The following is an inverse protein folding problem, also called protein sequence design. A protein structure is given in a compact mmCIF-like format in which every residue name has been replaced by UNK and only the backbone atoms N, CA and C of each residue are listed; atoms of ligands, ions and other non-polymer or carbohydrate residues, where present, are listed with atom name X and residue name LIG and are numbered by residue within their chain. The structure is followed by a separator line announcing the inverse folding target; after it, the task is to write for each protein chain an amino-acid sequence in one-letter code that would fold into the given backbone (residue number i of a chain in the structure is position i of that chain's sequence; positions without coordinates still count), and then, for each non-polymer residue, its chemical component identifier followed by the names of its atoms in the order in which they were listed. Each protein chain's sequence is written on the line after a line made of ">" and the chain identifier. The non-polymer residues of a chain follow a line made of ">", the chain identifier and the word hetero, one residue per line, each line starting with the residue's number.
data_IF_584438207621
#
_entry.id   IF_584438207621
#
_cell.length_a   1.000
_cell.length_b   1.000
_cell.length_c   1.000
_cell.angle_alpha   90.00
_cell.angle_beta   90.00
_cell.angle_gamma   90.00
#
_symmetry.space_group_name_H-M   'P 1'
#
loop_
_entity.id
_entity.type
_entity.pdbx_description
1 polymer ?
#
# COMPACT_ATOMS: atom_id res chain seq x y z
N UNK A 1 8.90 12.83 17.01
CA UNK A 1 8.50 11.90 16.24
C UNK A 1 8.41 12.53 14.54
N UNK A 2 9.19 12.49 13.98
CA UNK A 2 9.31 13.04 12.38
C UNK A 2 8.20 12.69 11.61
N UNK A 3 7.73 13.77 11.02
CA UNK A 3 6.52 13.30 10.15
C UNK A 3 6.81 14.50 8.73
N UNK A 4 6.05 14.02 7.73
CA UNK A 4 6.40 14.88 6.62
C UNK A 4 5.21 15.96 5.93
N UNK A 5 5.44 16.81 5.85
CA UNK A 5 4.38 17.92 5.02
C UNK A 5 4.58 18.00 3.76
N UNK A 6 3.87 17.17 2.86
CA UNK A 6 3.86 17.22 1.11
C UNK A 6 2.86 18.29 0.52
N UNK A 7 3.29 18.91 -0.55
CA UNK A 7 2.16 19.99 -1.17
C UNK A 7 1.73 18.97 -1.91
N UNK A 8 0.07 19.00 -1.72
CA UNK A 8 -0.58 18.40 -2.32
C UNK A 8 -1.78 19.46 -3.28
N UNK A 9 -2.18 18.87 -4.75
CA UNK A 9 -3.04 19.47 -5.74
C UNK A 9 -3.96 19.43 -4.57
N UNK A 10 -5.56 20.74 -5.04
CA UNK A 10 -6.61 20.39 -4.96
C UNK A 10 -7.44 19.03 -5.48
N UNK A 11 -7.26 18.84 -6.48
CA UNK A 11 -8.34 18.32 -7.36
C UNK A 11 -8.07 16.89 -7.05
N UNK A 12 -6.75 16.60 -6.70
CA UNK A 12 -6.32 15.31 -6.20
C UNK A 12 -7.06 15.22 -4.51
N UNK A 13 -6.95 16.05 -3.86
CA UNK A 13 -7.47 15.71 -2.40
C UNK A 13 -8.96 16.15 -2.50
N UNK A 14 -9.78 16.90 -3.48
CA UNK A 14 -11.17 17.09 -3.84
C UNK A 14 -11.55 14.81 -4.14
N UNK A 15 -10.63 14.98 -5.38
CA UNK A 15 -11.08 13.34 -5.25
C UNK A 15 -11.09 12.43 -4.57
N UNK A 16 -10.15 12.24 -4.00
CA UNK A 16 -9.75 11.22 -2.94
C UNK A 16 -10.92 11.55 -1.28
N UNK A 17 -11.02 12.85 -1.28
CA UNK A 17 -12.19 13.45 0.09
C UNK A 17 -13.45 13.25 -0.13
N UNK A 18 -13.87 12.46 -1.43
CA UNK A 18 -15.39 12.03 -1.95
C UNK A 18 -15.57 10.69 -1.67
N UNK A 19 -13.84 9.86 -1.59
CA UNK A 19 -13.83 8.39 -1.11
C UNK A 19 -13.83 8.08 0.12
N UNK A 20 -14.53 7.91 1.33
CA UNK A 20 -14.24 7.56 2.62
C UNK A 20 -13.77 6.03 2.90
N UNK A 21 -13.91 5.13 1.76
CA UNK A 21 -13.86 3.52 2.00
C UNK A 21 -12.15 3.35 1.14
N UNK A 22 -11.55 4.47 1.39
CA UNK A 22 -9.71 4.30 0.63
C UNK A 22 -9.57 3.95 1.77
N UNK A 23 -8.81 3.06 1.95
CA UNK A 23 -8.04 2.51 3.24
C UNK A 23 -6.51 2.43 2.79
N UNK A 24 -5.75 3.01 1.17
CA UNK A 24 -4.73 3.02 1.10
C UNK A 24 -4.36 3.92 -0.42
N UNK A 25 -3.71 4.63 -0.22
CA UNK A 25 -3.48 5.70 -1.63
C UNK A 25 -1.47 5.55 -1.76
N UNK A 26 -2.14 5.79 -3.03
CA UNK A 26 -0.84 6.05 -3.41
C UNK A 26 -0.03 7.67 -4.43
N UNK A 27 0.42 8.49 -3.58
CA UNK A 27 1.32 9.99 -3.29
C UNK A 27 2.25 9.48 -4.45
N UNK A 28 1.66 9.79 -5.71
CA UNK A 28 3.19 9.54 -6.85
C UNK A 28 3.98 10.63 -7.56
N UNK A 29 5.17 10.59 -7.84
CA UNK A 29 5.53 11.20 -8.08
C UNK A 29 6.20 11.05 -10.03
N UNK A 30 6.12 11.93 -10.77
CA UNK A 30 6.15 11.55 -12.22
C UNK A 30 7.72 10.99 -12.13
N UNK A 31 8.44 10.89 -11.37
CA UNK A 31 10.04 10.38 -12.23
C UNK A 31 10.37 9.81 -10.79
N UNK A 32 10.95 8.56 -10.68
CA UNK A 32 11.34 7.60 -10.06
C UNK A 32 13.04 7.96 -9.31
N UNK A 33 13.46 9.01 -10.15
CA UNK A 33 15.08 9.13 -9.73
C UNK A 33 14.91 9.55 -8.36
N UNK A 34 14.36 9.96 -7.53
CA UNK A 34 13.93 10.58 -6.25
C UNK A 34 13.62 9.75 -4.97
N UNK A 35 14.74 9.20 -4.61
CA UNK A 35 13.45 8.01 -3.32
C UNK A 35 13.49 8.81 -2.15
N UNK A 36 12.05 8.59 -1.76
CA UNK A 36 11.42 8.71 -0.40
C UNK A 36 11.79 8.31 0.79
N UNK A 37 12.08 8.61 2.02
CA UNK A 37 12.52 8.26 3.11
C UNK A 37 11.60 8.22 4.18
N UNK A 38 11.44 7.75 5.22
CA UNK A 38 10.75 7.65 6.79
C UNK A 38 10.48 6.97 7.14
N UNK A 39 10.60 7.00 8.78
CA UNK A 39 9.88 5.60 8.96
C UNK A 39 8.83 5.34 9.27
N UNK A 40 8.25 3.91 8.92
CA UNK A 40 6.95 3.14 8.69
C UNK A 40 6.13 3.63 9.53
N UNK A 41 5.33 3.88 8.88
CA UNK A 41 4.05 4.83 9.84
C UNK A 41 4.22 6.18 10.73
N UNK A 42 5.38 6.75 10.02
CA UNK A 42 5.28 8.09 10.16
C UNK A 42 4.27 9.41 9.74
N UNK A 43 3.82 10.01 10.13
CA UNK A 43 2.96 11.13 9.32
C UNK A 43 3.21 11.49 8.38
N UNK A 44 2.45 11.31 7.14
CA UNK A 44 2.17 12.37 5.96
C UNK A 44 0.96 13.38 5.84
N UNK A 45 1.31 14.18 6.18
CA UNK A 45 0.58 15.38 6.06
C UNK A 45 -0.13 16.32 4.47
N UNK A 46 -0.76 15.75 3.89
CA UNK A 46 -1.06 16.92 2.58
C UNK A 46 -1.90 18.61 2.96
N UNK A 47 -0.29 19.16 2.22
CA UNK A 47 -0.75 20.51 2.37
C UNK A 47 -0.91 20.70 0.62
N UNK A 48 -2.57 21.91 0.90
CA UNK A 48 -2.73 22.66 -0.28
C UNK A 48 -1.84 23.83 -0.37
N UNK A 49 -1.10 24.19 -1.69
CA UNK A 49 -1.02 25.36 -2.42
C UNK A 49 -2.19 26.77 -2.00
N UNK A 50 -1.24 27.88 -1.99
CA UNK A 50 -2.23 29.38 -2.49
C UNK A 50 -3.64 29.02 -3.06
N UNK A 51 -4.49 29.52 -3.04
CA UNK A 51 -4.34 30.54 -2.18
C UNK A 51 -5.03 30.09 -0.84
N UNK A 52 -4.85 28.68 -0.28
CA UNK A 52 -5.67 27.81 0.99
C UNK A 52 -4.60 27.96 1.71
N UNK A 53 -3.44 27.28 1.24
CA UNK A 53 -2.20 27.18 2.45
C UNK A 53 -2.57 26.98 3.45
N UNK A 54 -3.01 25.19 3.42
CA UNK A 54 -3.62 24.78 4.48
C UNK A 54 -3.41 23.34 4.19
N UNK A 55 -3.15 22.71 5.70
CA UNK A 55 -3.10 20.91 5.86
C UNK A 55 -4.56 20.40 5.50
N UNK A 56 -5.01 19.69 4.45
CA UNK A 56 -6.31 19.12 4.40
C UNK A 56 -6.49 17.82 4.55
N UNK A 57 -5.75 17.21 5.63
CA UNK A 57 -5.64 16.23 5.94
C UNK A 57 -4.37 15.23 6.26
N UNK A 58 -4.02 14.08 6.43
CA UNK A 58 -2.77 13.36 6.75
C UNK A 58 -3.19 11.61 6.47
N UNK A 59 -2.03 10.86 6.31
CA UNK A 59 -2.28 9.63 6.19
C UNK A 59 -0.76 9.41 6.94
N UNK A 60 -0.42 8.06 6.88
CA UNK A 60 0.71 6.85 7.64
C UNK A 60 1.71 6.51 6.71
N UNK A 61 2.88 6.96 6.07
CA UNK A 61 3.52 6.32 5.24
C UNK A 61 3.91 5.08 5.92
N UNK A 62 4.01 3.98 4.49
CA UNK A 62 3.53 2.95 4.72
C UNK A 62 5.16 2.50 3.92
N UNK A 63 5.56 2.78 2.69
CA UNK A 63 6.55 2.73 1.81
C UNK A 63 7.19 3.33 0.53
N UNK A 64 7.95 3.25 0.03
CA UNK A 64 8.06 3.89 -1.24
C UNK A 64 9.03 2.69 -2.14
N UNK A 65 8.20 2.85 -3.40
CA UNK A 65 8.84 1.65 -4.28
C UNK A 65 8.92 3.00 -5.48
N UNK A 66 9.73 2.23 -6.22
CA UNK A 66 9.48 2.52 -8.04
C UNK A 66 8.81 1.53 -8.66
N UNK A 67 7.53 2.14 -9.73
CA UNK A 67 6.72 1.66 -10.56
C UNK A 67 6.53 1.57 -11.84
N UNK A 68 5.84 0.69 -12.78
CA UNK A 68 5.32 1.37 -14.18
C UNK A 68 4.18 1.83 -13.41
N UNK A 69 3.66 2.55 -13.80
CA UNK A 69 2.31 3.40 -14.18
C UNK A 69 1.46 2.56 -14.08
N UNK A 70 1.17 2.16 -15.20
CA UNK A 70 0.03 0.33 -15.20
C UNK A 70 0.44 -0.11 -13.86
N UNK A 71 1.12 -0.42 -13.20
CA UNK A 71 1.56 -1.55 -12.14
C UNK A 71 0.97 -0.62 -10.88
N UNK A 72 1.19 0.34 -10.33
CA UNK A 72 0.84 1.45 -9.79
C UNK A 72 -0.84 1.55 -9.99
N UNK A 73 -1.28 1.69 -11.22
CA UNK A 73 -2.65 1.96 -11.10
C UNK A 73 -3.33 0.31 -10.97
N UNK A 74 -3.15 -0.23 -11.50
CA UNK A 74 -3.43 -1.71 -11.26
C UNK A 74 -3.44 -2.13 -9.45
N UNK A 75 -2.41 -2.01 -8.78
CA UNK A 75 -2.39 -1.96 -7.49
C UNK A 75 -3.61 -1.10 -6.43
N UNK A 76 -3.19 -0.05 -6.72
CA UNK A 76 -3.87 1.33 -6.00
C UNK A 76 -5.25 1.81 -6.68
N UNK A 77 -5.48 1.29 -8.06
CA UNK A 77 -6.94 2.31 -8.72
C UNK A 77 -7.05 3.80 -8.37
N UNK A 78 -8.00 4.34 -8.46
CA UNK A 78 -8.89 5.36 -7.98
C UNK A 78 -7.81 6.19 -6.70
N UNK A 79 -6.87 5.37 -5.63
CA UNK A 79 -6.19 5.37 -4.78
C UNK A 79 -5.20 6.49 -5.52
N UNK A 80 -4.76 6.33 -6.84
CA UNK A 80 -4.01 7.24 -7.27
C UNK A 80 -4.36 8.73 -7.35
N UNK A 81 -5.60 8.89 -7.25
CA UNK A 81 -6.55 10.50 -7.03
C UNK A 81 -6.84 11.02 -8.67
N UNK A 82 -7.09 9.72 -8.85
CA UNK A 82 -7.34 9.78 -10.99
C UNK A 82 -8.66 9.11 -11.03
N UNK A 83 -9.47 9.32 -11.61
CA UNK A 83 -10.82 8.64 -12.21
C UNK A 83 -10.54 7.10 -13.06
N UNK A 84 -9.27 7.59 -14.00
CA UNK A 84 -8.81 6.06 -14.87
C UNK A 84 -7.41 6.30 -15.39
N UNK A 85 -6.82 5.13 -15.30
CA UNK A 85 -5.84 5.26 -16.05
C UNK A 85 -5.28 6.11 -17.11
N UNK A 86 -6.20 6.29 -18.05
CA UNK A 86 -5.96 7.63 -19.27
C UNK A 86 -5.21 8.59 -18.63
N UNK A 87 -6.19 9.45 -17.60
CA UNK A 87 -6.11 10.50 -16.73
C UNK A 87 -4.83 10.22 -16.01
N UNK A 88 -4.37 9.38 -15.18
CA UNK A 88 -3.43 9.19 -14.11
C UNK A 88 -2.03 9.33 -15.29
N UNK A 89 -2.14 8.59 -16.42
CA UNK A 89 -1.39 8.83 -17.59
C UNK A 89 -0.95 10.55 -18.39
N UNK A 90 -2.08 10.76 -18.49
CA UNK A 90 -1.88 12.30 -19.17
C UNK A 90 -1.56 13.27 -18.00
N UNK A 91 -1.64 13.34 -16.64
CA UNK A 91 -0.95 13.75 -15.46
C UNK A 91 0.24 13.95 -15.54
N UNK A 92 1.06 12.74 -15.57
CA UNK A 92 1.73 12.08 -15.39
C UNK A 92 3.08 12.70 -16.50
N UNK A 93 2.36 12.65 -17.81
CA UNK A 93 3.01 13.32 -18.98
C UNK A 93 2.89 14.49 -18.84
N UNK A 94 1.91 15.74 -18.48
CA UNK A 94 1.90 17.00 -18.64
C UNK A 94 3.18 17.89 -17.51
N UNK A 95 3.12 16.63 -16.27
CA UNK A 95 3.98 17.19 -15.22
C UNK A 95 5.36 16.97 -15.48
N UNK A 96 5.73 15.44 -16.29
CA UNK A 96 7.29 15.53 -17.38
C UNK A 96 7.42 16.32 -18.04
N UNK A 97 6.55 16.94 -19.12
CA UNK A 97 7.20 18.22 -20.05
C UNK A 97 7.29 19.02 -19.12
N UNK A 98 6.50 19.90 -18.34
CA UNK A 98 7.19 20.87 -17.55
C UNK A 98 8.40 20.91 -17.12
N UNK A 99 9.11 19.52 -16.32
CA UNK A 99 9.86 19.10 -15.94
C UNK A 99 10.96 19.15 -16.61
N UNK A 100 10.58 18.89 -18.01
CA UNK A 100 11.91 18.84 -19.16
C UNK A 100 12.66 17.47 -18.85
N UNK A 101 11.37 16.27 -18.40
CA UNK A 101 11.87 15.03 -18.32
C UNK A 101 12.47 14.60 -19.41
N UNK A 102 13.79 13.89 -19.07
CA UNK A 102 14.34 12.96 -20.26
C UNK A 102 14.23 11.54 -19.93
N UNK A 103 13.33 10.81 -21.47
CA UNK A 103 13.19 9.52 -21.17
C UNK A 103 14.49 8.60 -21.11
N UNK A 104 15.43 8.95 -22.12
CA UNK A 104 16.19 8.39 -22.34
C UNK A 104 17.47 8.11 -20.71
N UNK A 105 17.45 9.12 -19.88
CA UNK A 105 18.17 8.99 -18.90
C UNK A 105 17.20 8.22 -17.73
N UNK A 106 15.89 8.32 -17.97
CA UNK A 106 14.67 8.12 -16.72
C UNK A 106 14.20 6.78 -17.36
N UNK A 107 14.07 5.91 -16.20
CA UNK A 107 13.03 4.41 -16.18
C UNK A 107 11.77 5.02 -16.56
N UNK A 108 10.29 4.68 -17.12
CA UNK A 108 8.75 4.63 -17.47
C UNK A 108 8.72 4.83 -15.97
N UNK A 109 9.35 4.36 -14.84
CA UNK A 109 8.48 4.08 -14.05
C UNK A 109 8.64 5.24 -13.01
N UNK A 110 7.65 5.44 -12.07
CA UNK A 110 6.98 6.64 -11.63
C UNK A 110 7.31 6.38 -9.71
N UNK A 111 7.79 7.52 -8.35
CA UNK A 111 7.88 7.13 -7.78
C UNK A 111 6.87 7.37 -6.85
N UNK A 112 6.65 6.13 -6.30
CA UNK A 112 5.39 5.72 -5.54
C UNK A 112 5.60 5.63 -3.92
N UNK A 113 4.78 6.69 -3.20
CA UNK A 113 4.71 6.79 -1.87
C UNK A 113 3.49 5.99 -1.27
N UNK A 114 3.91 5.47 -0.87
CA UNK A 114 2.19 4.23 -0.72
C UNK A 114 2.17 4.71 1.40
N UNK A 115 0.70 5.18 1.13
CA UNK A 115 0.30 5.32 2.66
C UNK A 115 -0.73 5.13 2.55
N UNK A 116 -1.10 4.85 4.30
CA UNK A 116 -2.28 3.95 4.68
C UNK A 116 -2.91 4.48 5.42
N UNK A 117 -4.37 4.29 6.04
CA UNK A 117 -5.13 4.88 6.58
C UNK A 117 -5.33 6.47 6.51
N UNK A 118 -5.75 7.11 5.50
CA UNK A 118 -5.66 8.14 5.25
C UNK A 118 -7.46 8.68 5.90
N UNK A 119 -6.61 10.20 6.16
CA UNK A 119 -7.98 11.07 6.45
C UNK A 119 -7.89 12.50 6.08
N UNK A 120 -9.39 12.63 5.45
CA UNK A 120 -9.33 14.27 5.07
C UNK A 120 -10.40 15.04 5.74
N UNK A 121 -9.51 15.81 6.30
CA UNK A 121 -10.64 17.50 6.54
C UNK A 121 -11.20 17.97 5.68
N UNK A 122 -12.92 18.54 5.50
CA UNK A 122 -13.61 18.89 5.53
C UNK A 122 -12.78 20.90 5.19
N UNK A 123 -13.46 21.45 4.39
CA UNK A 123 -12.67 23.00 3.85
C UNK A 123 -12.63 23.75 5.70
N UNK A 124 -14.27 23.32 6.40
CA UNK A 124 -13.59 24.09 7.50
C UNK A 124 -13.07 23.78 8.81
N UNK A 125 -12.65 22.55 8.62
CA UNK A 125 -11.63 21.35 9.41
C UNK A 125 -10.17 21.96 9.20
N UNK A 126 -9.56 22.56 7.74
CA UNK A 126 -8.42 22.83 7.60
C UNK A 126 -7.61 23.28 8.38
N UNK A 127 -5.96 22.81 8.78
CA UNK A 127 -5.23 23.20 9.32
C UNK A 127 -4.14 24.54 8.54
N UNK A 128 -3.99 25.47 9.20
CA UNK A 128 -3.18 26.25 9.17
C UNK A 128 -1.95 26.30 8.59
N UNK A 129 -1.18 26.68 7.76
CA UNK A 129 0.10 25.73 7.62
C UNK A 129 1.02 26.27 8.64
N UNK A 130 2.10 25.34 8.75
CA UNK A 130 3.28 26.24 9.23
C UNK A 130 3.67 27.48 9.32
N UNK A 131 3.76 27.99 10.12
CA UNK A 131 4.04 30.01 10.22
C UNK A 131 5.34 29.92 8.93
N UNK A 132 6.59 29.50 9.45
CA UNK A 132 7.68 29.51 8.71
C UNK A 132 8.01 28.65 7.43
N UNK A 133 6.74 28.13 6.62
CA UNK A 133 6.49 27.73 5.53
C UNK A 133 7.49 28.14 4.25
N UNK A 134 8.28 27.74 3.74
CA UNK A 134 9.06 28.44 2.86
C UNK A 134 8.22 28.46 1.47
N UNK A 135 7.99 29.89 1.01
CA UNK A 135 6.74 29.47 -0.42
C UNK A 135 7.63 29.14 -1.62
N UNK A 136 8.57 29.04 -1.74
CA UNK A 136 9.68 28.26 -2.42
C UNK A 136 9.39 26.50 -2.21
N UNK A 137 9.22 26.07 -1.25
CA UNK A 137 9.42 24.50 -1.34
C UNK A 137 8.05 24.02 -2.34
N UNK A 138 9.03 23.19 -3.06
CA UNK A 138 8.25 22.28 -4.84
C UNK A 138 7.32 21.12 -4.00
N UNK A 139 7.67 20.58 -2.78
CA UNK A 139 7.57 19.40 -2.71
C UNK A 139 7.30 18.47 -1.47
N UNK A 140 7.96 18.67 -0.59
CA UNK A 140 7.93 18.28 1.24
C UNK A 140 8.84 19.01 2.12
N UNK A 141 8.24 18.61 3.09
CA UNK A 141 9.36 19.20 4.60
C UNK A 141 9.01 17.93 5.19
N UNK A 142 10.14 17.95 6.29
CA UNK A 142 10.12 17.33 7.59
C UNK A 142 9.96 17.87 8.62
N UNK A 143 8.94 17.67 9.15
CA UNK A 143 9.18 18.24 11.11
C UNK A 143 8.98 17.16 12.04
N UNK A 144 9.83 17.80 12.59
CA UNK A 144 9.48 17.34 14.32
C UNK A 144 7.90 17.16 14.68
N UNK A 145 7.23 16.18 14.91
CA UNK A 145 6.09 16.31 15.59
C UNK A 145 6.06 16.50 16.83
N UNK A 146 6.65 16.19 18.07
CA UNK A 146 6.82 16.59 19.22
C UNK A 146 7.01 18.02 19.69
N UNK A 147 7.52 18.81 18.46
CA UNK A 147 8.23 20.00 18.91
C UNK A 147 7.55 21.39 17.61
N UNK A 148 7.56 22.75 18.48
CA UNK A 148 7.57 23.54 17.93
C UNK A 148 5.97 23.99 16.82
N UNK A 149 6.50 24.36 15.52
CA UNK A 149 5.25 24.20 14.52
C UNK A 149 5.06 23.03 14.18
N UNK A 150 5.68 21.90 14.13
CA UNK A 150 5.53 20.66 14.14
C UNK A 150 4.28 20.01 14.48
N UNK A 151 4.86 20.33 16.06
CA UNK A 151 3.86 19.45 17.20
C UNK A 151 2.13 20.75 16.98
N UNK A 152 2.64 22.06 16.87
CA UNK A 152 0.89 22.46 16.76
C UNK A 152 0.07 21.87 15.62
N UNK A 153 0.70 21.71 14.47
CA UNK A 153 -0.06 21.55 13.37
C UNK A 153 -0.55 20.23 13.44
N UNK A 154 0.53 18.95 14.26
CA UNK A 154 0.36 17.21 14.25
C UNK A 154 -0.86 17.43 15.19
N UNK A 155 -1.09 18.71 16.40
CA UNK A 155 -2.02 18.52 17.38
C UNK A 155 -3.27 19.07 16.38
N UNK A 156 -3.24 19.95 16.07
CA UNK A 156 -4.23 20.47 14.92
C UNK A 156 -5.19 19.40 14.12
N UNK A 157 -4.20 18.74 13.74
CA UNK A 157 -4.44 17.55 12.79
C UNK A 157 -4.98 16.03 13.67
N UNK A 158 -5.04 16.01 14.80
CA UNK A 158 -5.43 15.11 15.54
C UNK A 158 -6.69 15.95 15.76
N UNK A 159 -6.78 16.75 16.44
CA UNK A 159 -8.23 17.66 17.00
C UNK A 159 -9.10 17.55 15.76
N UNK A 160 -8.84 18.13 13.98
CA UNK A 160 -9.72 18.55 13.17
C UNK A 160 -10.13 16.40 12.61
N UNK A 161 -9.16 15.57 12.85
CA UNK A 161 -9.34 14.24 12.45
C UNK A 161 -10.66 13.60 13.76
N UNK A 162 -10.33 13.94 15.17
CA UNK A 162 -11.44 13.56 15.92
C UNK A 162 -13.03 14.31 15.55
N UNK A 163 -12.78 15.56 15.48
CA UNK A 163 -14.13 16.64 15.23
C UNK A 163 -14.94 15.67 13.53
N UNK A 164 -14.37 15.54 12.66
CA UNK A 164 -14.41 14.75 11.42
C UNK A 164 -15.15 13.52 11.45
N UNK A 165 -14.54 12.76 12.11
CA UNK A 165 -15.04 11.12 12.98
C UNK A 165 -16.53 10.85 13.47
N UNK A 166 -16.58 12.12 14.34
CA UNK A 166 -17.84 12.38 15.65
C UNK A 166 -18.73 12.75 14.21
N UNK A 167 -17.95 13.41 13.51
CA UNK A 167 -19.65 14.02 12.35
C UNK A 167 -20.04 13.06 11.66
N UNK A 168 -19.08 11.81 11.21
CA UNK A 168 -19.71 10.90 10.36
C UNK A 168 -20.32 9.87 11.37
N UNK A 169 -20.05 9.50 12.50
CA UNK A 169 -20.73 8.84 13.15
C UNK A 169 -21.89 9.54 13.83
N UNK A 170 -21.86 11.05 14.37
CA UNK A 170 -23.46 11.77 14.36
C UNK A 170 -24.51 11.65 13.16
N UNK A 171 -23.91 11.41 11.82
CA UNK A 171 -25.07 11.71 10.67
C UNK A 171 -25.03 9.94 10.45
N UNK A 172 -24.12 8.97 10.67
CA UNK A 172 -24.80 7.55 10.55
C UNK A 172 -25.65 7.13 11.94
N UNK A 173 -25.50 7.85 13.16
CA UNK A 173 -26.52 7.63 14.31
C UNK A 173 -27.63 8.15 13.82
N UNK A 174 -27.94 9.48 12.97
CA UNK A 174 -29.37 9.71 12.69
C UNK A 174 -29.92 9.21 11.48
N UNK A 175 -29.03 8.46 10.89
CA UNK A 175 -29.38 7.48 9.79
C UNK A 175 -30.12 6.16 10.23
N UNK A 176 -29.73 5.47 11.27
CA UNK A 176 -29.67 4.40 11.67
C UNK A 176 -30.55 4.46 13.52
N UNK A 177 -31.60 5.19 13.37
CA UNK A 177 -32.32 4.83 15.43
C UNK A 177 -33.06 4.08 15.18
N UNK A 178 -32.44 2.68 14.49
CA UNK A 178 -32.81 1.02 15.35
C UNK A 178 -32.21 0.15 15.32
N UNK A 179 -31.20 0.52 15.59
CA UNK A 179 -29.72 -0.40 16.23
C UNK A 179 -29.16 -0.07 17.32
N UNK A 180 -29.37 -0.85 18.79
CA UNK A 180 -28.63 0.04 19.58
C UNK A 180 -27.22 -0.30 19.68
N UNK A 181 -26.26 0.34 21.19
CA UNK A 181 -25.02 0.94 20.96
C UNK A 181 -24.34 -0.68 20.93
N UNK A 182 -23.17 -0.45 20.50
CA UNK A 182 -22.00 -1.39 20.65
C UNK A 182 -20.90 -0.49 20.12
N UNK A 183 -20.63 0.20 21.26
CA UNK A 183 -19.18 1.05 20.57
C UNK A 183 -18.41 1.28 22.02
N UNK A 184 -17.11 0.08 21.92
CA UNK A 184 -15.91 0.72 23.02
C UNK A 184 -15.53 1.77 22.57
N UNK A 185 -14.93 2.38 23.24
CA UNK A 185 -13.69 3.27 23.81
C UNK A 185 -12.66 3.20 22.49
N UNK A 186 -12.45 4.77 21.98
CA UNK A 186 -11.51 4.94 20.57
C UNK A 186 -10.75 3.96 20.84
N UNK A 187 -9.93 2.70 20.75
CA UNK A 187 -8.61 2.51 20.53
C UNK A 187 -8.15 3.43 19.11
N UNK A 188 -6.96 3.99 19.60
CA UNK A 188 -5.98 4.30 18.81
C UNK A 188 -5.59 2.75 17.75
N UNK A 189 -5.97 2.61 17.04
CA UNK A 189 -5.81 1.10 15.96
C UNK A 189 -4.23 1.96 15.09
N UNK A 190 -3.05 0.74 16.01
CA UNK A 190 -2.17 1.04 14.81
C UNK A 190 -2.26 1.01 13.14
N UNK A 191 -1.93 1.49 12.58
CA UNK A 191 -1.85 1.63 10.82
C UNK A 191 -1.27 0.01 10.28
N UNK A 192 -2.11 -0.56 9.71
CA UNK A 192 -1.59 -1.82 9.02
C UNK A 192 -1.56 -1.16 7.83
N UNK A 193 -0.62 -2.40 6.79
CA UNK A 193 -0.61 -2.72 5.68
C UNK A 193 -1.95 -2.75 5.01
N UNK A 194 -2.24 -2.25 3.90
CA UNK A 194 -3.57 -2.87 2.83
C UNK A 194 -2.96 -3.72 2.06
N UNK A 195 -3.76 -4.25 1.19
CA UNK A 195 -3.68 -5.32 -0.12
C UNK A 195 -2.80 -4.84 -1.00
N UNK A 196 -3.07 -3.14 -1.07
CA UNK A 196 -2.42 -3.01 -2.52
C UNK A 196 -0.74 -2.31 -1.82
N UNK A 197 -0.13 -2.12 -0.70
CA UNK A 197 0.74 -1.64 -0.11
C UNK A 197 1.49 -3.41 -0.06
N UNK A 198 0.50 -4.35 0.25
CA UNK A 198 1.34 -6.10 0.73
C UNK A 198 1.73 -6.17 -0.42
N UNK A 199 1.26 -6.35 -1.56
CA UNK A 199 1.09 -6.85 -2.91
C UNK A 199 2.50 -6.11 -3.69
N UNK A 200 2.73 -4.92 -2.94
CA UNK A 200 3.85 -4.34 -3.52
C UNK A 200 5.09 -4.13 -3.07
N UNK A 201 5.03 -4.63 -1.47
CA UNK A 201 5.93 -4.70 -0.04
C UNK A 201 6.90 -6.30 -0.44
N UNK A 202 5.75 -7.40 -0.99
CA UNK A 202 5.98 -8.24 -1.55
C UNK A 202 6.73 -8.52 -2.91
N UNK A 203 6.27 -7.75 -3.53
CA UNK A 203 6.94 -7.74 -5.34
C UNK A 203 8.45 -7.41 -4.92
N UNK A 204 8.93 -6.19 -4.07
CA UNK A 204 9.90 -5.76 -4.05
C UNK A 204 10.88 -6.40 -3.29
N UNK A 205 10.14 -6.96 -2.20
CA UNK A 205 10.92 -8.20 -1.02
C UNK A 205 12.17 -9.18 -1.87
N UNK A 206 11.01 -10.16 -2.81
CA UNK A 206 10.95 -11.14 -3.74
C UNK A 206 12.32 -10.44 -5.15
N UNK A 207 12.35 -9.13 -4.80
CA UNK A 207 13.30 -9.09 -6.35
C UNK A 207 12.85 -8.92 -7.19
N UNK A 208 11.12 -8.57 -7.40
CA UNK A 208 10.36 -8.77 -8.82
C UNK A 208 10.45 -10.32 -9.46
N UNK A 209 10.68 -11.11 -8.89
CA UNK A 209 11.25 -12.88 -8.94
C UNK A 209 10.51 -13.49 -8.41
N UNK A 210 9.48 -14.27 -9.39
CA UNK A 210 8.95 -15.88 -8.70
C UNK A 210 9.75 -16.40 -7.67
N UNK A 211 9.26 -16.61 -6.64
CA UNK A 211 9.73 -17.17 -5.02
C UNK A 211 10.30 -19.05 -5.87
N UNK A 212 9.16 -19.77 -6.73
CA UNK A 212 9.92 -20.97 -7.31
C UNK A 212 10.73 -20.77 -8.63
N UNK A 213 10.04 -19.89 -9.77
CA UNK A 213 10.59 -20.45 -10.71
C UNK A 213 11.82 -18.92 -11.70
N UNK A 214 11.87 -18.23 -10.54
CA UNK A 214 12.68 -17.08 -10.75
C UNK A 214 11.84 -15.93 -12.21
N UNK A 215 11.22 -16.06 -12.49
CA UNK A 215 10.29 -15.50 -13.55
C UNK A 215 10.33 -14.12 -13.19
N UNK A 216 10.54 -13.12 -14.16
CA UNK A 216 10.64 -11.70 -13.23
C UNK A 216 9.53 -10.87 -14.31
N UNK A 217 8.46 -11.78 -15.30
CA UNK A 217 7.54 -10.52 -16.04
C UNK A 217 6.03 -10.37 -15.04
N UNK A 218 6.68 -9.38 -15.03
CA UNK A 218 5.80 -8.55 -13.54
C UNK A 218 4.43 -8.91 -13.96
N UNK A 219 3.88 -9.21 -15.47
CA UNK A 219 2.18 -9.25 -15.41
C UNK A 219 1.76 -10.17 -15.04
N UNK A 220 2.57 -11.88 -14.93
CA UNK A 220 2.19 -13.26 -14.51
C UNK A 220 2.46 -12.66 -13.00
N UNK A 221 3.47 -12.23 -12.12
CA UNK A 221 3.58 -12.34 -11.17
C UNK A 221 2.38 -11.65 -10.04
N UNK A 222 2.17 -12.43 -9.02
CA UNK A 222 1.36 -12.38 -7.74
C UNK A 222 1.65 -12.32 -6.52
N UNK A 223 1.42 -11.65 -5.67
CA UNK A 223 1.42 -12.07 -4.01
C UNK A 223 0.56 -12.72 -3.36
N UNK A 224 1.31 -13.51 -3.38
CA UNK A 224 0.20 -14.63 -2.61
C UNK A 224 0.11 -14.69 -0.88
N UNK A 225 -0.92 -14.79 -0.41
CA UNK A 225 -0.80 -14.91 0.70
C UNK A 225 -1.10 -16.18 1.82
N UNK A 226 0.60 -16.76 2.35
CA UNK A 226 0.52 -17.57 2.75
C UNK A 226 -0.36 -18.39 4.08
N UNK A 227 -0.99 -17.79 4.94
CA UNK A 227 -2.15 -17.59 5.19
C UNK A 227 -3.32 -16.39 5.04
N UNK A 228 -4.04 -16.86 4.21
CA UNK A 228 -5.11 -16.21 3.54
C UNK A 228 -6.18 -15.06 4.90
N UNK A 229 -6.57 -13.74 4.21
CA UNK A 229 -6.51 -12.58 5.18
C UNK A 229 -8.00 -13.11 5.69
N UNK A 230 -8.52 -13.87 4.70
CA UNK A 230 -10.37 -14.34 5.49
C UNK A 230 -9.90 -15.19 6.73
N UNK A 231 -8.89 -16.24 6.92
CA UNK A 231 -8.52 -16.62 8.18
C UNK A 231 -7.33 -15.87 9.16
N UNK A 232 -7.80 -14.53 8.88
CA UNK A 232 -6.85 -13.63 9.72
C UNK A 232 -5.70 -13.78 9.51
N UNK A 233 -5.31 -14.04 8.24
CA UNK A 233 -3.73 -13.53 8.33
C UNK A 233 -3.51 -12.38 7.74
N UNK A 234 -1.94 -11.79 8.50
CA UNK A 234 -1.60 -10.25 8.26
C UNK A 234 -1.48 -10.10 7.11
N UNK A 235 -1.80 -8.79 6.73
CA UNK A 235 -0.75 -7.78 5.52
C UNK A 235 0.89 -7.61 6.00
N UNK A 236 1.30 -8.92 5.97
CA UNK A 236 2.87 -8.56 6.70
C UNK A 236 3.52 -9.44 5.49
N UNK A 237 5.11 -8.97 4.67
CA UNK A 237 6.06 -9.52 3.73
C UNK A 237 5.93 -10.89 3.96
N UNK A 238 6.35 -11.49 5.54
CA UNK A 238 6.19 -12.41 6.18
C UNK A 238 5.17 -13.52 5.58
N UNK A 239 4.06 -13.17 5.37
CA UNK A 239 2.86 -13.77 5.61
C UNK A 239 2.54 -13.93 3.78
N UNK A 240 3.77 -13.75 2.97
CA UNK A 240 3.62 -13.67 1.59
C UNK A 240 4.49 -14.34 1.03
N UNK A 241 4.23 -14.74 -0.29
CA UNK A 241 4.79 -15.54 -1.29
C UNK A 241 4.96 -14.53 -3.13
N UNK A 242 6.10 -14.30 -3.24
CA UNK A 242 5.63 -13.98 -4.85
C UNK A 242 5.94 -14.89 -5.76
N UNK A 243 4.45 -15.38 -6.26
CA UNK A 243 5.04 -16.80 -7.35
C UNK A 243 3.74 -15.77 -8.54
N UNK A 244 4.53 -16.90 -9.56
CA UNK A 244 3.53 -16.92 -10.56
C UNK A 244 1.98 -17.05 -10.72
N UNK A 245 1.32 -16.79 -11.68
CA UNK A 245 -0.51 -16.96 -11.11
C UNK A 245 -0.95 -17.91 -11.67
N UNK A 246 -0.10 -19.10 -11.95
CA UNK A 246 -0.82 -20.49 -11.98
C UNK A 246 -0.12 -20.98 -10.91
N UNK A 247 1.17 -20.61 -10.48
CA UNK A 247 1.52 -21.44 -9.24
C UNK A 247 0.58 -20.72 -8.14
N UNK A 248 0.07 -19.72 -8.19
CA UNK A 248 -0.29 -18.82 -6.69
C UNK A 248 -1.90 -19.92 -7.05
N UNK A 249 -2.37 -19.57 -8.09
CA UNK A 249 -3.90 -20.43 -8.30
C UNK A 249 -3.84 -21.89 -7.86
N UNK A 250 -2.58 -22.75 -7.94
CA UNK A 250 -2.75 -24.26 -7.69
C UNK A 250 -1.65 -23.84 -5.84
N UNK A 251 -1.40 -22.77 -5.25
CA UNK A 251 -1.02 -22.63 -3.78
C UNK A 251 -2.36 -22.44 -3.15
N UNK A 252 -3.69 -21.64 -3.58
CA UNK A 252 -4.65 -20.57 -2.55
C UNK A 252 -5.64 -22.24 -2.95
N UNK A 253 -5.64 -23.24 -3.68
CA UNK A 253 -6.29 -24.21 -4.19
C UNK A 253 -6.02 -25.45 -3.13
N UNK A 254 -4.27 -25.51 -2.80
CA UNK A 254 -4.07 -26.38 -2.12
C UNK A 254 -3.21 -27.92 -2.76
N UNK A 255 -3.20 -27.54 -4.51
CA UNK A 255 -2.69 -28.38 -5.00
C UNK A 255 -1.37 -28.54 -5.31
N UNK A 256 -0.42 -26.77 -4.60
CA UNK A 256 0.91 -26.80 -4.18
C UNK A 256 0.85 -25.89 -2.70
N UNK A 257 2.34 -26.38 -2.21
CA UNK A 257 2.21 -25.51 -0.93
C UNK A 257 4.21 -25.59 -1.02
N UNK A 258 4.10 -24.62 -0.03
CA UNK A 258 5.34 -24.44 0.89
C UNK A 258 6.07 -25.02 2.05
N UNK A 259 6.77 -26.08 1.69
CA UNK A 259 7.42 -26.74 3.24
C UNK A 259 7.76 -26.04 4.34
N UNK A 260 7.68 -26.06 5.54
CA UNK A 260 8.94 -25.44 6.63
C UNK A 260 10.19 -25.82 6.23
N UNK A 261 10.65 -26.40 5.80
CA UNK A 261 12.17 -26.21 4.86
C UNK A 261 12.27 -25.57 3.56
N UNK A 262 11.70 -24.82 3.36
CA UNK A 262 11.91 -23.94 2.23
C UNK A 262 11.77 -24.09 0.68
N UNK A 263 11.06 -25.89 0.79
CA UNK A 263 10.92 -26.68 -0.47
C UNK A 263 9.55 -27.02 -1.23
N UNK A 264 8.89 -26.51 -2.30
CA UNK A 264 7.92 -26.96 -3.22
C UNK A 264 7.28 -28.54 -2.83
N UNK A 265 6.48 -28.79 -2.32
CA UNK A 265 5.51 -29.96 -2.37
C UNK A 265 4.26 -29.94 -3.19
N UNK A 266 3.91 -30.57 -4.28
CA UNK A 266 3.03 -30.36 -5.71
C UNK A 266 2.46 -32.15 -4.98
N UNK A 267 0.88 -31.71 -5.20
CA UNK A 267 0.05 -32.87 -4.41
C UNK A 267 -0.09 -34.01 -5.67
N UNK A 268 0.02 -34.98 -5.14
CA UNK A 268 -0.24 -36.22 -6.20
C UNK A 268 -1.65 -36.19 -6.72
N UNK A 269 -2.67 -35.28 -6.33
CA UNK A 269 -4.41 -35.40 -6.46
C UNK A 269 -4.39 -34.54 -7.96
N UNK A 270 -3.28 -33.17 -8.10
CA UNK A 270 -3.03 -32.68 -8.99
C UNK A 270 -3.15 -33.78 -10.62
N UNK A 271 -2.57 -34.90 -10.37
CA UNK A 271 -2.62 -36.00 -11.68
C UNK A 271 -4.10 -36.99 -10.99
N UNK A 272 -4.20 -37.42 -9.90
CA UNK A 272 -5.40 -38.22 -9.97
C UNK A 272 -6.88 -37.39 -10.40
N UNK A 273 -7.01 -35.98 -10.24
CA UNK A 273 -8.44 -35.19 -10.62
C UNK A 273 -8.06 -34.77 -11.89
N UNK A 274 -6.77 -34.86 -12.58
CA UNK A 274 -6.95 -33.71 -14.05
C UNK A 274 -6.00 -34.32 -14.86
N UNK A 275 -5.59 -35.71 -15.05
CA UNK A 275 -4.64 -36.59 -15.54
C UNK A 275 -3.45 -35.92 -15.81
N UNK A 276 -3.00 -34.69 -15.24
CA UNK A 276 -1.88 -33.73 -15.90
C UNK A 276 -1.39 -33.18 -14.52
N UNK A 277 -0.20 -32.41 -14.89
CA UNK A 277 0.75 -31.80 -13.85
C UNK A 277 1.60 -31.84 -14.19
N UNK A 278 2.28 -32.28 -15.66
CA UNK A 278 3.07 -32.40 -16.25
C UNK A 278 4.49 -31.16 -16.42
N UNK A 279 3.68 -29.44 -16.19
CA UNK A 279 4.78 -28.45 -15.95
C UNK A 279 5.01 -28.28 -14.66
N UNK A 280 4.64 -28.69 -13.72
CA UNK A 280 4.34 -28.35 -12.46
C UNK A 280 5.04 -29.47 -11.48
N UNK A 281 5.05 -30.77 -11.62
CA UNK A 281 5.73 -31.58 -11.03
C UNK A 281 7.46 -31.68 -11.11
N UNK A 282 8.03 -31.37 -12.31
CA UNK A 282 9.35 -31.19 -12.42
C UNK A 282 10.04 -30.14 -11.25
N UNK A 283 9.21 -29.48 -10.43
CA UNK A 283 9.17 -28.41 -9.38
C UNK A 283 9.12 -28.48 -7.91
N UNK A 284 8.68 -30.17 -8.03
CA UNK A 284 8.71 -31.01 -6.53
C UNK A 284 10.35 -30.50 -6.01
N UNK A 285 10.56 -30.17 -5.01
CA UNK A 285 11.06 -30.40 -4.20
C UNK A 285 12.09 -29.63 -4.41
N UNK A 286 11.66 -28.20 -5.26
CA UNK A 286 13.01 -27.06 -5.68
C UNK A 286 12.66 -26.55 -4.36
N UNK A 287 13.79 -25.33 -3.87
CA UNK A 287 14.25 -25.07 -2.99
C UNK A 287 13.42 -23.48 -3.55
N UNK A 288 12.51 -22.59 -2.36
CA UNK A 288 12.06 -21.33 -3.01
C UNK A 288 12.99 -20.64 -2.98
N UNK A 289 13.01 -19.73 -3.57
CA UNK A 289 13.48 -18.33 -3.07
C UNK A 289 12.74 -17.26 -2.11
N UNK A 290 13.65 -16.69 -1.44
CA UNK A 290 13.46 -16.03 -0.04
C UNK A 290 13.93 -14.79 0.02
N UNK A 291 13.30 -13.80 0.67
CA UNK A 291 13.85 -12.15 0.56
C UNK A 291 15.13 -12.32 1.07
N UNK A 292 16.02 -11.22 1.33
CA UNK A 292 17.30 -10.96 1.64
C UNK A 292 17.35 -10.43 3.24
N UNK A 293 16.14 -9.60 3.33
CA UNK A 293 15.96 -9.50 4.90
C UNK A 293 15.32 -10.13 5.42
N UNK A 294 15.90 -10.68 6.58
CA UNK A 294 15.14 -12.07 7.23
C UNK A 294 13.97 -11.36 8.16
N UNK A 295 13.37 -10.14 8.07
CA UNK A 295 12.31 -9.95 9.21
C UNK A 295 10.90 -10.16 7.64
N UNK A 296 11.60 -9.99 6.56
CA UNK A 296 10.43 -10.09 5.25
C UNK A 296 10.48 -12.18 4.97
N UNK A 297 11.40 -12.94 5.21
CA UNK A 297 11.64 -14.24 4.86
C UNK A 297 10.32 -14.87 5.51
N UNK A 298 9.43 -15.57 4.34
CA UNK A 298 8.01 -16.74 5.10
C UNK A 298 8.40 -17.06 6.66
N UNK A 299 7.53 -16.87 7.26
CA UNK A 299 7.30 -17.01 8.74
C UNK A 299 7.08 -18.42 8.65
N UNK A 300 7.47 -19.43 9.34
CA UNK A 300 7.74 -20.59 9.59
C UNK A 300 6.29 -21.47 10.09
N UNK A 301 5.54 -20.79 11.09
CA UNK A 301 4.20 -20.70 11.39
C UNK A 301 2.75 -20.55 10.29
N UNK A 302 2.91 -19.66 9.47
CA UNK A 302 1.82 -19.63 8.21
C UNK A 302 2.71 -20.46 7.49
N UNK A 303 3.44 -21.19 7.23
CA UNK A 303 3.78 -22.23 6.15
C UNK A 303 3.25 -23.58 6.86
N UNK A 304 3.53 -23.75 8.12
CA UNK A 304 3.11 -25.05 8.04
C UNK A 304 1.23 -24.76 8.78
N UNK A 305 0.84 -23.90 8.91
CA UNK A 305 -0.56 -23.58 9.21
C UNK A 305 -1.44 -23.91 7.62
N UNK A 306 -0.51 -23.30 6.24
CA UNK A 306 -1.03 -23.56 4.95
C UNK A 306 -0.77 -24.88 4.62
N UNK A 307 0.16 -25.63 5.45
CA UNK A 307 0.29 -26.77 5.33
C UNK A 307 -0.52 -27.84 6.06
N UNK A 308 -1.44 -27.53 6.90
CA UNK A 308 -1.82 -27.89 7.77
C UNK A 308 -3.97 -28.12 7.67
N UNK A 309 -4.21 -26.45 6.55
CA UNK A 309 -5.45 -26.17 6.91
C UNK A 309 -5.68 -26.40 5.22
N UNK A 310 -4.70 -25.88 4.28
CA UNK A 310 -5.00 -25.68 2.43
C UNK A 310 -4.82 -26.85 1.50
N UNK A 311 -3.40 -27.54 2.07
CA UNK A 311 -2.69 -28.49 1.16
C UNK A 311 -3.39 -30.18 1.45
N UNK A 312 -3.74 -30.33 0.13
CA UNK A 312 -4.47 -31.49 -0.46
C UNK A 312 -3.30 -32.79 -0.67
N UNK A 313 -2.17 -32.81 0.28
CA UNK A 313 -1.33 -34.28 0.43
C UNK A 313 -1.52 -35.02 0.13
#
# INVERSE_FOLDING_TARGET
>A
MEGTIAITDDGWYRFLAERPDLTELNFWTPSARRTFRAAQFSPFLFKLRAPYNAICGFAYFAQFSRLPDWLAWESFGVGNGCGSFAEMRSRIAAIRARIRYDPETGSDEIGCIQLVSPVFFPPDAWVPQPTHWQPRTQTAVKYDLQDGEGRRVWEACLASAARTRTDIIASELLLTVERGPRYGEPRVVKPRLGQATFRIAVLDAYGRGCAVTEEHSLPALEASHIRPYAQDGPHEVRNGLLLRADIHRLFDTGYATVMPDLRLEISARLREEYHNGRSYYPLQGARVQIPSLELHRPDKAFLEWHNEHIFRG
#
